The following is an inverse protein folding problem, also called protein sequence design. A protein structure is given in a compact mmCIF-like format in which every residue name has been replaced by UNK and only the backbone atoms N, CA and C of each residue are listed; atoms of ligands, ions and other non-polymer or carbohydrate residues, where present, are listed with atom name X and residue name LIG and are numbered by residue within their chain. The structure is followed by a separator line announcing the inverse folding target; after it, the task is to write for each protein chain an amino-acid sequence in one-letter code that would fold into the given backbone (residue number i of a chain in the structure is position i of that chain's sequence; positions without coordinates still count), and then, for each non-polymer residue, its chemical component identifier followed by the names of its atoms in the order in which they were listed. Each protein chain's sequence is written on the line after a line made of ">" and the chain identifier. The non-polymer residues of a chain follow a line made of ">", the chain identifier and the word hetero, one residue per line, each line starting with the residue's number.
data_IF_238409765845
#
_entry.id   IF_238409765845
#
_cell.length_a   1.000
_cell.length_b   1.000
_cell.length_c   1.000
_cell.angle_alpha   90.00
_cell.angle_beta   90.00
_cell.angle_gamma   90.00
#
_symmetry.space_group_name_H-M   'P 1'
#
loop_
_entity.id
_entity.type
_entity.pdbx_description
1 polymer ?
#
# COMPACT_ATOMS: atom_id res chain seq x y z
N UNK A 1 3.61 -57.95 49.56
CA UNK A 1 3.87 -57.09 48.93
C UNK A 1 3.49 -58.41 47.36
N UNK A 2 2.58 -58.22 46.59
CA UNK A 2 2.38 -59.13 45.64
C UNK A 2 3.30 -58.80 44.05
N UNK A 3 4.54 -59.43 44.16
CA UNK A 3 5.11 -59.57 43.18
C UNK A 3 4.53 -59.65 41.22
N UNK A 4 4.84 -58.50 40.66
CA UNK A 4 4.37 -58.10 39.42
C UNK A 4 5.01 -59.18 38.71
N UNK A 5 3.77 -59.63 37.66
CA UNK A 5 4.60 -60.81 36.42
C UNK A 5 5.52 -60.22 35.54
N UNK A 6 6.40 -61.02 34.82
CA UNK A 6 7.35 -60.94 33.97
C UNK A 6 6.54 -60.16 32.43
N UNK A 7 4.87 -60.67 32.06
CA UNK A 7 4.15 -59.72 31.38
C UNK A 7 4.24 -58.76 31.77
N UNK A 8 3.83 -58.27 32.83
CA UNK A 8 3.29 -56.79 33.54
C UNK A 8 3.98 -55.92 33.21
N UNK A 9 5.83 -56.48 34.02
CA UNK A 9 6.98 -55.51 33.14
C UNK A 9 6.95 -55.53 31.82
N UNK A 10 6.94 -56.11 30.86
CA UNK A 10 7.55 -55.97 29.92
C UNK A 10 6.36 -55.10 29.41
N UNK A 11 5.14 -55.26 29.38
CA UNK A 11 3.72 -54.53 29.10
C UNK A 11 4.07 -52.90 29.63
N UNK A 12 4.66 -52.71 30.69
CA UNK A 12 4.94 -51.63 30.98
C UNK A 12 6.16 -50.93 30.78
N UNK A 13 7.13 -51.59 30.23
CA UNK A 13 7.80 -51.10 29.35
C UNK A 13 8.17 -50.54 28.24
N UNK A 14 7.10 -51.32 27.44
CA UNK A 14 6.45 -50.77 26.37
C UNK A 14 5.43 -49.48 26.04
N UNK A 15 4.83 -49.97 26.97
CA UNK A 15 3.63 -48.88 27.34
C UNK A 15 3.65 -47.50 27.14
N UNK A 16 4.83 -46.92 28.13
CA UNK A 16 5.60 -45.98 28.34
C UNK A 16 5.65 -45.17 26.93
N UNK A 17 6.82 -46.06 26.08
CA UNK A 17 8.15 -45.03 24.71
C UNK A 17 6.40 -44.81 23.85
N UNK A 18 5.47 -45.82 24.14
CA UNK A 18 4.10 -45.76 23.15
C UNK A 18 3.22 -44.44 23.51
N UNK A 19 3.28 -44.70 24.27
CA UNK A 19 2.44 -43.38 25.03
C UNK A 19 2.75 -41.91 24.81
N UNK A 20 4.44 -41.99 25.15
CA UNK A 20 5.04 -41.03 24.46
C UNK A 20 5.04 -40.23 23.06
N UNK A 21 5.07 -41.66 22.36
CA UNK A 21 5.12 -40.89 20.70
C UNK A 21 3.83 -41.30 20.41
N UNK A 22 2.58 -41.43 21.32
CA UNK A 22 1.09 -40.60 20.62
C UNK A 22 1.26 -39.73 21.02
N UNK A 23 1.56 -39.03 22.22
CA UNK A 23 1.55 -37.88 22.64
C UNK A 23 2.48 -37.15 21.91
N UNK A 24 3.36 -37.26 21.60
CA UNK A 24 4.63 -36.42 20.46
C UNK A 24 3.72 -36.22 18.93
N UNK A 25 3.17 -37.52 19.06
CA UNK A 25 2.39 -37.55 17.31
C UNK A 25 1.31 -36.77 17.15
N UNK A 26 0.32 -37.12 18.38
CA UNK A 26 -0.66 -35.57 18.60
C UNK A 26 -0.19 -34.10 18.60
N UNK A 27 0.94 -33.85 19.14
CA UNK A 27 1.16 -32.91 19.06
C UNK A 27 1.73 -32.05 17.92
N UNK A 28 2.38 -32.91 17.37
CA UNK A 28 3.05 -32.69 15.93
C UNK A 28 1.78 -32.62 14.67
N UNK A 29 1.02 -33.31 15.15
CA UNK A 29 -0.20 -33.37 13.97
C UNK A 29 -1.10 -31.66 14.46
N UNK A 30 -1.47 -31.88 15.75
CA UNK A 30 -1.97 -30.50 16.13
C UNK A 30 -1.38 -28.88 15.93
N UNK A 31 0.26 -29.63 15.62
CA UNK A 31 1.01 -27.73 15.42
C UNK A 31 0.72 -28.02 13.81
N UNK A 32 0.64 -28.83 12.96
CA UNK A 32 1.20 -29.06 11.51
C UNK A 32 -0.39 -28.63 10.90
N UNK A 33 -1.37 -28.90 12.01
CA UNK A 33 -2.91 -28.63 11.49
C UNK A 33 -2.92 -27.14 12.14
N UNK A 34 -2.32 -26.36 12.58
CA UNK A 34 -2.33 -25.46 13.05
C UNK A 34 -1.59 -24.38 12.08
N UNK A 35 -0.56 -24.77 11.52
CA UNK A 35 0.21 -24.17 10.52
C UNK A 35 -0.68 -24.26 9.13
N UNK A 36 -0.91 -25.08 8.75
CA UNK A 36 -1.45 -25.39 7.29
C UNK A 36 -2.76 -24.38 7.92
N UNK A 37 -3.81 -24.55 9.21
CA UNK A 37 -4.72 -23.23 8.74
C UNK A 37 -4.73 -21.87 8.83
N UNK A 38 -3.31 -21.63 9.40
CA UNK A 38 -2.40 -20.57 9.68
C UNK A 38 -2.38 -19.82 7.77
N UNK A 39 -1.61 -20.93 7.37
CA UNK A 39 -1.10 -20.17 5.90
C UNK A 39 -2.53 -19.93 5.25
N UNK A 40 -3.39 -20.55 4.98
CA UNK A 40 -4.68 -20.71 4.31
C UNK A 40 -5.03 -19.29 4.81
N UNK A 41 -4.78 -18.57 6.09
CA UNK A 41 -5.97 -17.68 6.63
C UNK A 41 -4.75 -16.48 5.71
N UNK A 42 -3.58 -16.52 6.38
CA UNK A 42 -2.48 -15.80 5.94
C UNK A 42 -2.46 -15.38 4.24
N UNK A 43 -2.59 -16.24 3.78
CA UNK A 43 -2.91 -16.72 2.11
C UNK A 43 -3.79 -15.60 1.57
N UNK A 44 -5.27 -15.65 1.99
CA UNK A 44 -6.70 -14.36 2.01
C UNK A 44 -6.26 -13.69 2.70
N UNK A 45 -5.52 -12.83 3.99
CA UNK A 45 -5.13 -11.45 4.28
C UNK A 45 -4.29 -11.16 3.06
N UNK A 46 -3.48 -11.62 2.49
CA UNK A 46 -2.23 -11.19 1.33
C UNK A 46 -3.47 -11.07 0.04
N UNK A 47 -4.14 -11.91 -0.38
CA UNK A 47 -5.16 -11.15 -1.18
C UNK A 47 -5.69 -10.24 -1.20
N UNK A 48 -6.38 -9.56 0.29
CA UNK A 48 -6.81 -8.83 0.08
C UNK A 48 -6.09 -6.89 0.11
N UNK A 49 -4.66 -7.44 0.54
CA UNK A 49 -3.96 -6.62 0.80
C UNK A 49 -3.32 -6.05 -0.50
N UNK A 50 -2.98 -7.23 -1.42
CA UNK A 50 -2.73 -7.02 -2.88
C UNK A 50 -3.85 -6.00 -3.51
N UNK A 51 -4.92 -6.79 -3.35
CA UNK A 51 -6.18 -5.93 -3.65
C UNK A 51 -6.15 -4.42 -3.10
N UNK A 52 -6.35 -3.79 -1.79
CA UNK A 52 -6.25 -3.28 -1.92
C UNK A 52 -5.15 -1.84 -2.17
N UNK A 53 -3.97 -2.78 -2.39
CA UNK A 53 -2.89 -1.83 -3.28
C UNK A 53 -3.07 -1.85 -4.77
N UNK A 54 -3.47 -2.17 -5.33
CA UNK A 54 -4.44 -2.41 -6.53
C UNK A 54 -5.28 -1.05 -6.64
N UNK A 55 -6.37 -1.32 -6.22
CA UNK A 55 -7.26 0.06 -5.71
C UNK A 55 -6.77 1.13 -5.71
N UNK A 56 -5.81 0.99 -4.40
CA UNK A 56 -4.69 2.70 -3.84
C UNK A 56 -4.14 3.03 -5.31
N UNK A 57 -3.74 2.34 -5.84
CA UNK A 57 -2.91 3.08 -7.59
C UNK A 57 -4.22 3.18 -8.17
N UNK A 58 -4.84 2.70 -8.37
CA UNK A 58 -6.41 3.19 -9.49
C UNK A 58 -7.01 4.72 -8.56
N UNK A 59 -7.11 4.74 -7.10
CA UNK A 59 -7.51 6.02 -6.97
C UNK A 59 -6.29 6.85 -6.90
N UNK A 60 -4.88 6.68 -6.93
CA UNK A 60 -4.21 7.21 -7.02
C UNK A 60 -4.14 8.20 -8.31
N UNK A 61 -4.19 7.53 -9.80
CA UNK A 61 -4.87 7.91 -11.00
C UNK A 61 -5.64 8.66 -11.19
N UNK A 62 -6.77 7.96 -10.19
CA UNK A 62 -7.64 8.67 -10.07
C UNK A 62 -8.35 10.41 -9.82
N UNK A 63 -7.31 10.53 -8.56
CA UNK A 63 -7.18 11.47 -8.23
C UNK A 63 -6.49 12.59 -8.73
N UNK A 64 -5.23 12.54 -9.56
CA UNK A 64 -4.13 13.09 -9.70
C UNK A 64 -5.07 13.49 -11.14
N UNK A 65 -5.63 12.73 -11.92
CA UNK A 65 -6.59 12.75 -13.22
C UNK A 65 -7.54 13.84 -13.07
N UNK A 66 -8.45 13.65 -11.97
CA UNK A 66 -9.57 14.32 -11.43
C UNK A 66 -8.84 16.28 -11.43
N UNK A 67 -7.97 16.06 -10.15
CA UNK A 67 -7.36 17.50 -10.24
C UNK A 67 -7.24 18.14 -11.47
N UNK A 68 -6.28 17.30 -12.41
CA UNK A 68 -6.08 18.09 -13.80
C UNK A 68 -7.45 18.48 -14.21
N UNK A 69 -8.56 17.13 -14.51
CA UNK A 69 -9.69 17.96 -15.23
C UNK A 69 -10.43 19.24 -14.53
N UNK A 70 -10.05 18.84 -12.87
CA UNK A 70 -10.88 20.60 -12.11
C UNK A 70 -9.95 21.74 -12.60
N UNK A 71 -8.69 21.55 -12.15
CA UNK A 71 -7.40 23.02 -12.74
C UNK A 71 -7.79 23.17 -13.87
N UNK A 72 -8.12 22.34 -15.23
CA UNK A 72 -8.18 22.91 -16.55
C UNK A 72 -10.14 23.77 -16.66
N UNK A 73 -10.63 23.67 -15.65
CA UNK A 73 -11.89 23.89 -15.85
C UNK A 73 -12.32 22.88 -17.20
N UNK A 74 -12.38 21.51 -17.42
CA UNK A 74 -12.75 20.80 -17.79
C UNK A 74 -11.83 20.32 -19.29
N UNK A 75 -11.24 20.92 -19.45
CA UNK A 75 -10.60 20.91 -20.48
C UNK A 75 -9.70 20.07 -21.08
N UNK A 76 -8.78 19.78 -19.72
CA UNK A 76 -8.01 18.29 -20.12
C UNK A 76 -8.23 17.14 -19.64
N UNK A 77 -8.36 16.22 -19.95
CA UNK A 77 -8.38 14.96 -19.17
C UNK A 77 -9.57 14.39 -19.18
N UNK A 78 -10.57 15.07 -19.74
CA UNK A 78 -11.54 14.72 -20.18
C UNK A 78 -11.95 13.13 -20.49
N UNK A 79 -11.46 13.14 -21.64
CA UNK A 79 -11.31 11.70 -22.35
C UNK A 79 -10.70 10.24 -21.29
N UNK A 80 -9.86 11.00 -20.93
CA UNK A 80 -9.45 9.93 -20.19
C UNK A 80 -10.04 9.53 -18.72
N UNK A 81 -10.80 10.30 -18.34
CA UNK A 81 -11.25 10.07 -16.58
C UNK A 81 -12.28 9.18 -16.58
N UNK A 82 -13.46 8.92 -17.73
CA UNK A 82 -14.19 7.48 -17.96
C UNK A 82 -13.31 5.67 -17.74
N UNK A 83 -12.41 6.47 -18.54
CA UNK A 83 -11.85 4.76 -18.49
C UNK A 83 -10.71 4.66 -17.02
N UNK A 84 -10.42 5.66 -16.35
CA UNK A 84 -9.63 5.76 -15.32
C UNK A 84 -10.90 5.11 -14.05
N UNK A 85 -11.78 5.63 -14.40
CA UNK A 85 -12.89 5.72 -13.23
C UNK A 85 -13.68 3.84 -13.36
N UNK A 86 -13.34 3.59 -14.32
CA UNK A 86 -14.02 2.07 -14.78
C UNK A 86 -12.75 1.14 -14.38
N UNK A 87 -11.65 1.49 -14.46
CA UNK A 87 -10.69 0.42 -13.75
C UNK A 87 -10.58 0.63 -12.51
N UNK A 88 -10.71 1.81 -11.57
CA UNK A 88 -11.23 2.08 -9.96
C UNK A 88 -12.29 1.30 -9.77
N UNK A 89 -12.97 0.95 -10.70
CA UNK A 89 -14.48 0.02 -9.71
C UNK A 89 -14.65 -0.96 -10.06
N UNK A 90 -13.66 -1.73 -11.12
CA UNK A 90 -13.35 -2.80 -10.85
C UNK A 90 -12.55 -3.07 -9.76
N UNK A 91 -11.44 -2.72 -9.76
CA UNK A 91 -10.36 -3.01 -8.49
C UNK A 91 -11.27 -2.93 -7.14
N UNK A 92 -12.22 -1.82 -7.31
CA UNK A 92 -12.82 -1.50 -5.85
C UNK A 92 -13.80 -2.93 -5.88
N UNK A 93 -14.45 -3.35 -6.82
CA UNK A 93 -15.63 -4.67 -6.62
C UNK A 93 -14.49 -5.74 -6.58
N UNK A 94 -13.16 -6.09 -6.93
CA UNK A 94 -12.18 -7.16 -6.66
C UNK A 94 -12.29 -6.71 -4.99
N UNK A 95 -11.63 -6.11 -4.77
CA UNK A 95 -11.06 -5.77 -3.13
C UNK A 95 -12.07 -6.09 -2.11
N UNK A 96 -13.83 -5.62 -2.36
CA UNK A 96 -14.95 -5.52 -1.70
C UNK A 96 -14.95 -7.38 -1.64
N UNK A 97 -14.84 -8.40 -2.57
CA UNK A 97 -15.37 -9.17 -3.12
C UNK A 97 -14.47 -10.27 -1.71
N UNK A 98 -12.95 -9.77 -1.74
CA UNK A 98 -12.15 -10.77 -1.05
C UNK A 98 -12.11 -10.07 0.51
N UNK A 99 -12.43 -9.01 0.74
CA UNK A 99 -12.71 -8.21 1.97
C UNK A 99 -14.11 -9.19 2.81
N UNK A 100 -15.47 -9.46 2.06
CA UNK A 100 -16.05 -10.32 2.46
C UNK A 100 -16.01 -11.85 2.62
N UNK A 101 -14.90 -12.35 1.92
CA UNK A 101 -14.27 -13.83 1.87
C UNK A 101 -13.98 -13.99 3.17
N UNK A 102 -12.98 -12.85 4.29
CA UNK A 102 -12.35 -12.76 5.16
C UNK A 102 -13.04 -12.77 6.65
N UNK A 103 -14.52 -12.18 6.75
CA UNK A 103 -15.41 -11.48 8.24
C UNK A 103 -15.42 -12.25 8.86
N UNK A 104 -15.18 -13.81 8.55
CA UNK A 104 -15.20 -14.35 9.84
C UNK A 104 -13.88 -15.45 10.30
N UNK A 105 -13.00 -14.05 9.59
CA UNK A 105 -11.41 -14.75 10.45
C UNK A 105 -10.70 -13.33 10.48
N UNK A 106 -11.53 -11.94 10.63
CA UNK A 106 -10.82 -10.66 10.73
C UNK A 106 -10.87 -10.74 12.40
N UNK A 107 -10.39 -9.57 12.60
CA UNK A 107 -10.20 -9.05 14.52
C UNK A 107 -11.48 -8.05 14.01
N UNK A 108 -12.26 -7.67 15.51
CA UNK A 108 -12.74 -6.50 15.61
C UNK A 108 -12.05 -5.30 14.91
N UNK A 109 -10.92 -5.10 14.84
CA UNK A 109 -9.61 -3.66 14.90
C UNK A 109 -9.92 -3.61 12.60
N UNK A 110 -9.61 -4.98 12.45
CA UNK A 110 -9.55 -4.76 10.92
C UNK A 110 -11.12 -4.67 10.23
N UNK A 111 -12.05 -5.07 10.96
CA UNK A 111 -13.48 -4.89 10.43
C UNK A 111 -13.51 -3.40 10.54
N UNK A 112 -13.19 -2.97 11.72
CA UNK A 112 -13.80 -1.57 11.73
C UNK A 112 -12.94 -0.58 11.01
N UNK A 113 -11.63 -1.15 10.59
CA UNK A 113 -10.94 -0.78 9.34
C UNK A 113 -11.69 -0.74 7.94
N UNK A 114 -11.59 -1.68 7.56
CA UNK A 114 -12.91 -1.85 6.60
C UNK A 114 -13.86 -0.94 6.19
N UNK A 115 -14.92 -0.90 7.19
CA UNK A 115 -16.16 -0.09 7.80
C UNK A 115 -15.73 1.50 7.34
N UNK A 116 -14.46 1.67 7.72
CA UNK A 116 -14.14 3.08 7.63
C UNK A 116 -14.20 3.50 5.80
N UNK A 117 -13.07 2.35 5.60
CA UNK A 117 -12.88 2.12 4.31
C UNK A 117 -14.31 2.35 3.00
N UNK A 118 -15.27 1.66 3.65
CA UNK A 118 -16.58 1.42 2.65
C UNK A 118 -17.15 2.25 2.76
N UNK A 119 -17.10 2.94 4.08
CA UNK A 119 -18.29 4.49 4.31
C UNK A 119 -17.49 5.52 3.61
N UNK A 120 -16.53 5.88 3.16
CA UNK A 120 -15.30 6.51 2.37
C UNK A 120 -15.92 6.07 0.74
N UNK A 121 -15.87 5.20 0.56
CA UNK A 121 -15.85 4.45 -1.20
C UNK A 121 -17.23 4.64 -1.23
N UNK A 122 -18.34 4.73 -0.59
CA UNK A 122 -19.60 4.87 -0.73
C UNK A 122 -19.75 6.55 -1.37
N UNK A 123 -18.96 6.84 -0.87
CA UNK A 123 -19.04 8.80 -1.17
C UNK A 123 -18.28 8.73 -2.73
N UNK A 124 -17.34 8.11 -3.31
CA UNK A 124 -16.75 8.48 -4.33
C UNK A 124 -17.81 8.53 -5.76
N UNK A 125 -18.71 8.06 -5.71
CA UNK A 125 -20.09 8.62 -6.74
C UNK A 125 -20.23 9.90 -6.64
N UNK A 126 -20.74 10.30 -5.49
CA UNK A 126 -21.09 11.74 -5.44
C UNK A 126 -19.91 12.97 -5.46
N UNK A 127 -19.13 12.48 -5.09
CA UNK A 127 -18.01 13.29 -5.52
C UNK A 127 -17.64 13.72 -7.14
N UNK A 128 -17.35 12.55 -7.33
CA UNK A 128 -17.09 12.43 -9.72
C UNK A 128 -18.38 12.72 -9.95
N UNK A 129 -19.59 12.95 -9.49
CA UNK A 129 -20.77 13.94 -10.26
C UNK A 129 -20.48 15.37 -10.23
N UNK A 130 -19.48 15.77 -8.87
CA UNK A 130 -19.88 17.19 -8.27
C UNK A 130 -17.93 17.35 -9.26
N UNK A 131 -17.35 16.54 -9.41
CA UNK A 131 -16.20 16.42 -9.75
C UNK A 131 -16.48 17.10 -11.62
N UNK A 132 -17.23 16.13 -12.13
CA UNK A 132 -17.25 16.48 -13.84
C UNK A 132 -18.77 17.77 -13.48
N UNK A 133 -19.44 18.26 -12.40
CA UNK A 133 -19.93 19.39 -12.96
C UNK A 133 -19.11 20.30 -12.84
N UNK A 134 -17.85 20.51 -12.38
CA UNK A 134 -17.14 21.39 -12.15
C UNK A 134 -17.51 22.39 -10.52
N UNK A 135 -18.54 21.21 -9.95
CA UNK A 135 -19.01 22.10 -8.39
C UNK A 135 -17.88 21.58 -7.07
N UNK A 136 -17.14 20.92 -7.38
CA UNK A 136 -16.23 20.61 -5.99
C UNK A 136 -15.00 21.27 -6.10
N UNK A 137 -14.46 22.03 -5.21
CA UNK A 137 -13.11 22.80 -5.14
C UNK A 137 -11.56 21.88 -5.23
N UNK A 138 -10.69 22.00 -6.17
CA UNK A 138 -9.37 20.94 -6.55
C UNK A 138 -9.08 20.34 -4.78
N UNK A 139 -8.67 21.89 -4.22
CA UNK A 139 -8.36 20.79 -3.02
C UNK A 139 -9.15 19.82 -1.69
N UNK A 140 -10.74 20.44 -2.18
CA UNK A 140 -11.35 19.23 -1.56
C UNK A 140 -11.43 17.70 -2.18
N UNK A 141 -11.45 17.78 -3.62
CA UNK A 141 -11.43 16.62 -4.17
C UNK A 141 -9.92 16.21 -4.20
N UNK A 142 -8.69 16.41 -4.30
CA UNK A 142 -7.57 15.76 -3.51
C UNK A 142 -7.77 15.25 -2.04
N UNK A 143 -8.34 16.24 -1.19
CA UNK A 143 -8.00 15.80 0.36
C UNK A 143 -9.38 14.30 0.73
N UNK A 144 -10.44 14.48 -0.25
CA UNK A 144 -10.98 13.11 -0.33
C UNK A 144 -10.22 12.07 -1.09
N UNK A 145 -10.02 11.67 -1.60
CA UNK A 145 -9.02 10.41 -2.21
C UNK A 145 -8.02 10.36 -1.40
N UNK A 146 -7.31 11.44 -1.43
CA UNK A 146 -5.99 11.37 -0.07
C UNK A 146 -6.47 10.85 1.23
N UNK A 147 -7.68 10.94 1.80
CA UNK A 147 -8.40 10.30 3.07
C UNK A 147 -8.95 8.92 3.00
N UNK A 148 -9.09 8.44 1.67
CA UNK A 148 -9.84 7.09 0.96
C UNK A 148 -8.12 6.28 0.73
N UNK A 149 -7.33 6.39 0.75
CA UNK A 149 -6.01 5.86 0.15
C UNK A 149 -5.69 5.47 1.69
N UNK A 150 -5.21 6.67 2.69
CA UNK A 150 -5.16 6.80 4.14
C UNK A 150 -5.66 5.55 4.47
N UNK A 151 -7.23 5.54 4.42
CA UNK A 151 -8.15 4.51 5.32
C UNK A 151 -7.47 2.70 4.60
N UNK A 152 -7.40 2.90 3.26
CA UNK A 152 -7.21 1.78 2.70
C UNK A 152 -5.32 1.31 3.10
N UNK A 153 -4.41 2.36 3.18
CA UNK A 153 -3.46 2.07 3.99
C UNK A 153 -4.01 1.37 5.26
N UNK A 154 -4.42 2.11 6.46
CA UNK A 154 -4.59 1.65 7.72
C UNK A 154 -5.49 0.14 7.80
N UNK A 155 -6.40 0.21 6.70
CA UNK A 155 -6.67 -1.64 6.68
C UNK A 155 -5.73 -2.44 6.52
N UNK A 156 -4.85 -2.04 5.52
CA UNK A 156 -3.28 -2.88 5.52
C UNK A 156 -3.07 -3.41 7.02
N UNK A 157 -2.38 -2.22 7.48
CA UNK A 157 -1.75 -2.41 9.01
C UNK A 157 -2.49 -3.08 9.59
N UNK A 158 -4.09 -2.96 9.91
CA UNK A 158 -4.73 -4.13 10.98
C UNK A 158 -5.02 -5.23 9.80
N UNK A 159 -4.58 -5.74 8.71
CA UNK A 159 -4.42 -7.17 8.51
C UNK A 159 -2.97 -7.42 8.46
N UNK A 160 -1.85 -6.93 8.81
CA UNK A 160 -0.62 -7.16 9.07
C UNK A 160 -0.01 -7.70 10.53
N UNK A 161 -1.22 -7.53 11.26
CA UNK A 161 -1.26 -7.55 12.48
C UNK A 161 -1.81 -9.36 13.07
N UNK A 162 -2.56 -9.67 11.89
CA UNK A 162 -3.26 -10.70 11.80
C UNK A 162 -2.27 -11.95 11.59
N UNK A 163 -1.30 -11.82 10.75
CA UNK A 163 -0.39 -12.08 10.37
C UNK A 163 0.73 -12.78 11.61
N UNK A 164 0.74 -14.27 11.59
CA UNK A 164 1.66 -14.34 12.72
C UNK A 164 3.47 -15.52 12.10
N UNK A 165 3.33 -15.44 10.86
CA UNK A 165 4.49 -16.05 9.93
C UNK A 165 5.61 -14.48 9.89
N UNK A 166 6.77 -14.90 11.08
CA UNK A 166 7.60 -13.99 10.48
C UNK A 166 8.44 -13.55 9.20
N UNK A 167 8.38 -14.42 8.35
CA UNK A 167 8.63 -14.05 6.93
C UNK A 167 7.95 -14.02 6.08
N UNK A 168 6.43 -14.34 6.13
CA UNK A 168 5.68 -13.17 5.37
C UNK A 168 5.27 -11.95 5.61
N UNK A 169 5.44 -11.68 7.45
CA UNK A 169 5.24 -9.84 7.64
C UNK A 169 6.30 -9.11 7.20
N UNK A 170 7.62 -10.03 7.11
CA UNK A 170 8.77 -8.92 6.73
C UNK A 170 8.66 -8.99 4.68
N UNK A 171 7.89 -9.94 4.26
CA UNK A 171 7.42 -9.18 3.10
C UNK A 171 6.39 -8.50 2.79
N UNK A 172 5.57 -8.90 3.54
CA UNK A 172 4.20 -7.70 3.76
C UNK A 172 4.61 -5.87 4.17
N UNK A 173 5.68 -6.15 4.90
CA UNK A 173 5.97 -4.44 5.36
C UNK A 173 7.28 -4.00 4.29
N UNK A 174 8.05 -4.92 3.51
CA UNK A 174 8.40 -4.40 2.47
C UNK A 174 7.13 -3.98 1.14
N UNK A 175 6.28 -4.51 0.81
CA UNK A 175 5.07 -4.16 0.02
C UNK A 175 3.76 -2.92 0.53
N UNK A 176 4.19 -2.88 1.94
CA UNK A 176 3.64 -1.60 2.71
C UNK A 176 4.40 -0.21 2.18
N UNK A 177 5.65 -0.49 2.62
CA UNK A 177 6.60 0.50 2.60
C UNK A 177 6.70 0.95 0.70
N UNK A 178 6.75 -0.19 -0.28
CA UNK A 178 6.69 0.53 -1.12
C UNK A 178 4.98 1.00 -1.99
N UNK A 179 3.91 0.62 -1.30
CA UNK A 179 2.85 1.39 -1.24
C UNK A 179 2.75 2.56 -0.67
N UNK A 180 2.97 2.78 0.40
CA UNK A 180 2.94 4.18 1.17
C UNK A 180 4.39 4.83 0.66
N UNK A 181 5.40 4.95 0.21
CA UNK A 181 6.94 5.62 -0.51
C UNK A 181 5.81 6.35 -1.93
N UNK A 182 5.27 5.41 -2.46
CA UNK A 182 4.24 5.72 -3.90
C UNK A 182 3.28 6.69 -3.27
N UNK A 183 2.23 6.34 -2.66
CA UNK A 183 1.34 7.39 -2.17
C UNK A 183 2.20 9.05 -1.56
N UNK A 184 3.31 9.20 -0.78
CA UNK A 184 3.80 10.27 -0.55
C UNK A 184 4.95 10.68 -1.80
N UNK A 185 5.07 9.80 -2.94
CA UNK A 185 5.90 10.60 -4.20
C UNK A 185 4.40 11.27 -5.02
N UNK A 186 3.26 10.76 -5.08
CA UNK A 186 2.06 11.31 -5.69
C UNK A 186 1.69 12.79 -4.73
N UNK A 187 1.82 12.50 -3.87
CA UNK A 187 1.35 14.09 -2.97
C UNK A 187 2.09 14.86 -3.69
N UNK A 188 3.87 14.77 -3.69
CA UNK A 188 4.87 15.20 -4.06
C UNK A 188 4.66 15.66 -5.14
N UNK A 189 4.16 14.63 -6.01
CA UNK A 189 3.89 14.79 -7.64
C UNK A 189 2.96 16.09 -7.50
N UNK A 190 2.03 16.20 -7.21
CA UNK A 190 0.86 17.09 -7.11
C UNK A 190 1.48 18.56 -6.18
N UNK A 191 1.89 18.76 -5.59
CA UNK A 191 2.61 19.69 -4.78
C UNK A 191 3.60 20.38 -5.31
N UNK A 192 4.08 19.97 -5.87
CA UNK A 192 5.42 20.29 -6.55
C UNK A 192 5.44 20.78 -7.85
N UNK A 193 4.15 19.85 -9.00
CA UNK A 193 3.42 20.45 -9.91
C UNK A 193 3.31 22.06 -9.77
N UNK A 194 2.35 22.19 -8.72
CA UNK A 194 1.46 22.78 -8.63
C UNK A 194 2.59 24.69 -8.53
N UNK A 195 4.17 23.93 -7.53
CA UNK A 195 4.74 25.25 -7.41
C UNK A 195 5.51 25.07 -8.81
N UNK A 196 5.83 24.66 -9.72
CA UNK A 196 6.25 24.97 -10.85
C UNK A 196 5.02 25.71 -11.60
N UNK A 197 4.11 25.37 -11.71
CA UNK A 197 3.32 25.75 -12.57
C UNK A 197 2.86 27.47 -11.83
N UNK A 198 2.87 27.47 -10.78
CA UNK A 198 3.17 28.99 -9.81
C UNK A 198 4.20 29.62 -10.26
N UNK A 199 5.44 29.05 -10.94
CA UNK A 199 6.67 29.65 -11.08
C UNK A 199 7.65 30.06 -9.43
N UNK A 200 6.77 30.07 -8.20
CA UNK A 200 7.00 29.98 -7.00
C UNK A 200 6.30 29.00 -5.65
N UNK A 201 6.95 29.16 -4.76
CA UNK A 201 7.25 28.30 -3.64
C UNK A 201 6.61 28.84 -2.35
N UNK A 202 5.81 29.02 -1.51
CA UNK A 202 5.67 29.47 -0.22
C UNK A 202 6.65 28.51 0.44
N UNK A 203 6.90 29.48 1.79
CA UNK A 203 7.06 28.07 3.01
C UNK A 203 6.85 27.76 3.47
N UNK A 204 5.12 27.44 3.60
CA UNK A 204 4.47 25.98 4.33
C UNK A 204 4.53 25.19 3.14
N UNK A 205 4.59 25.65 2.05
CA UNK A 205 3.96 24.62 0.66
C UNK A 205 5.61 23.35 0.81
N UNK A 206 6.62 24.18 0.98
CA UNK A 206 7.77 23.78 0.27
C UNK A 206 8.57 22.84 1.86
N UNK A 207 8.15 22.96 2.68
CA UNK A 207 8.15 22.52 3.92
C UNK A 207 6.91 21.01 3.84
N UNK A 208 5.98 21.48 3.14
CA UNK A 208 5.12 20.40 2.94
C UNK A 208 5.58 18.96 2.45
N UNK A 209 6.10 19.76 0.57
CA UNK A 209 6.95 19.13 0.11
C UNK A 209 7.94 18.17 0.54
N UNK A 210 8.83 18.79 1.10
CA UNK A 210 10.12 18.10 1.84
C UNK A 210 9.76 16.93 3.29
N UNK A 211 8.96 17.02 3.63
CA UNK A 211 7.71 16.12 4.42
C UNK A 211 7.70 15.09 3.68
N UNK A 212 7.08 14.89 2.45
CA UNK A 212 6.68 14.00 1.53
C UNK A 212 7.85 13.41 0.93
N UNK A 213 8.85 13.87 0.36
CA UNK A 213 10.33 13.68 -0.07
C UNK A 213 10.89 12.65 1.29
N UNK A 214 10.98 13.21 2.60
CA UNK A 214 11.74 12.40 3.59
C UNK A 214 10.83 11.10 4.10
N UNK A 215 9.48 11.08 3.83
CA UNK A 215 8.70 10.06 4.10
C UNK A 215 8.95 9.19 3.30
N UNK A 216 9.55 9.13 1.89
CA UNK A 216 9.63 8.44 0.68
C UNK A 216 11.19 7.75 1.37
N UNK A 217 12.20 8.68 1.15
CA UNK A 217 13.13 8.48 1.99
C UNK A 217 13.38 7.15 3.19
N UNK A 218 13.01 7.62 3.99
CA UNK A 218 12.13 6.60 4.95
C UNK A 218 11.77 5.19 4.64
N UNK A 219 10.67 5.37 4.11
CA UNK A 219 10.22 3.93 3.36
C UNK A 219 10.72 3.04 2.11
N UNK A 220 11.45 3.97 1.66
CA UNK A 220 12.97 3.43 0.93
C UNK A 220 13.81 2.40 1.71
N UNK A 221 14.21 3.46 3.16
CA UNK A 221 15.04 2.56 4.51
C UNK A 221 13.94 1.33 4.89
N UNK A 222 12.46 1.08 5.06
CA UNK A 222 11.89 0.13 5.33
C UNK A 222 11.96 -1.17 4.77
N UNK A 223 12.22 -0.41 3.55
CA UNK A 223 11.81 -1.58 2.34
C UNK A 223 13.24 -2.14 2.34
N UNK A 224 14.44 -1.53 2.08
CA UNK A 224 15.48 -2.35 2.50
C UNK A 224 15.94 -3.54 2.99
N UNK A 225 15.25 -2.70 4.19
CA UNK A 225 15.05 -3.62 5.75
C UNK A 225 14.80 -4.70 5.61
N UNK A 226 13.17 -4.68 4.75
CA UNK A 226 12.31 -5.71 4.90
C UNK A 226 12.31 -6.91 3.73
N UNK A 227 13.07 -6.45 2.17
CA UNK A 227 13.41 -7.02 1.07
C UNK A 227 13.82 -7.39 0.77
N UNK A 228 13.83 -9.01 0.07
CA UNK A 228 14.75 -10.10 -0.15
C UNK A 228 16.12 -9.46 -1.14
N UNK A 229 17.03 -9.83 -1.59
CA UNK A 229 18.00 -9.66 -2.61
C UNK A 229 17.03 -9.52 -3.48
N UNK A 230 16.79 -9.62 -4.13
CA UNK A 230 16.27 -9.81 -5.47
C UNK A 230 15.16 -8.45 -5.79
N UNK A 231 14.22 -8.41 -4.68
CA UNK A 231 13.37 -7.04 -4.30
C UNK A 231 14.52 -5.53 -4.24
N UNK A 232 15.65 -5.63 -3.33
CA UNK A 232 16.65 -4.81 -3.29
C UNK A 232 17.04 -4.50 -4.31
N UNK A 233 17.74 -5.20 -5.32
CA UNK A 233 18.07 -5.23 -6.61
C UNK A 233 17.48 -4.73 -7.58
N UNK A 234 15.68 -4.63 -7.39
CA UNK A 234 15.45 -4.08 -8.30
C UNK A 234 14.81 -2.95 -7.86
N UNK A 235 14.63 -2.17 -6.55
CA UNK A 235 14.85 -1.15 -5.84
C UNK A 235 16.17 -0.59 -6.59
N UNK A 236 17.32 -0.43 -6.46
CA UNK A 236 18.58 0.01 -6.64
C UNK A 236 19.04 0.19 -8.61
N UNK A 237 17.93 -0.78 -8.66
CA UNK A 237 18.15 -0.50 -10.42
C UNK A 237 17.06 0.88 -10.56
N UNK A 238 15.62 0.92 -10.07
CA UNK A 238 14.79 2.24 -10.22
C UNK A 238 15.72 3.51 -9.41
N UNK A 239 16.36 3.48 -8.20
CA UNK A 239 17.05 4.48 -7.73
C UNK A 239 18.56 4.89 -8.68
N UNK A 240 18.77 4.35 -9.66
CA UNK A 240 19.86 4.40 -10.24
C UNK A 240 19.39 4.37 -12.06
N UNK A 241 18.14 4.58 -12.20
CA UNK A 241 16.97 4.93 -13.45
C UNK A 241 17.01 6.15 -13.65
N UNK A 242 16.83 6.48 -15.10
CA UNK A 242 16.77 7.86 -15.60
C UNK A 242 15.86 8.47 -15.50
N UNK A 243 14.68 8.10 -14.72
CA UNK A 243 13.17 8.86 -13.82
C UNK A 243 13.81 9.26 -12.41
N UNK A 244 14.67 8.60 -11.86
CA UNK A 244 15.25 8.90 -10.58
C UNK A 244 15.82 9.95 -10.78
N UNK A 245 16.61 9.55 -11.36
CA UNK A 245 17.88 10.89 -11.93
C UNK A 245 16.73 12.27 -12.40
N UNK A 246 15.90 12.24 -12.84
CA UNK A 246 15.48 13.69 -13.13
C UNK A 246 14.47 14.38 -12.63
N UNK A 247 14.32 13.42 -11.27
CA UNK A 247 13.42 13.76 -10.51
C UNK A 247 14.52 14.30 -9.22
N UNK A 248 15.50 13.66 -9.10
CA UNK A 248 16.65 14.25 -8.28
C UNK A 248 17.09 16.03 -8.46
N UNK A 249 17.23 15.94 -9.76
CA UNK A 249 17.83 16.99 -10.70
C UNK A 249 16.79 18.30 -10.74
N UNK A 250 15.22 17.96 -10.97
CA UNK A 250 14.58 18.83 -10.46
C UNK A 250 14.02 18.90 -9.01
N UNK A 251 14.08 18.29 -7.91
CA UNK A 251 14.54 18.72 -6.74
C UNK A 251 15.49 19.45 -6.72
N UNK A 252 16.48 19.56 -6.73
CA UNK A 252 17.35 20.09 -6.81
C UNK A 252 17.32 21.50 -7.39
N UNK A 253 16.46 22.27 -8.46
CA UNK A 253 16.06 23.53 -9.07
C UNK A 253 15.19 23.76 -7.85
N UNK A 254 14.29 23.31 -7.36
CA UNK A 254 12.94 23.67 -6.37
C UNK A 254 14.32 23.99 -4.97
N UNK A 255 14.60 23.06 -4.72
CA UNK A 255 15.67 23.53 -3.25
C UNK A 255 16.28 24.85 -3.60
N UNK A 256 16.84 24.95 -4.62
CA UNK A 256 17.49 26.45 -4.75
C UNK A 256 16.68 27.38 -5.00
N UNK A 257 15.63 27.51 -5.60
CA UNK A 257 14.61 28.60 -5.95
C UNK A 257 13.61 28.91 -4.60
N UNK A 258 13.92 28.69 -3.42
CA UNK A 258 12.27 28.62 -2.31
C UNK A 258 11.56 30.29 -1.85
N UNK A 259 13.07 30.94 -2.32
CA UNK A 259 13.47 32.11 -1.82
C UNK A 259 12.86 33.51 -2.95
N UNK A 260 13.10 32.75 -4.40
CA UNK A 260 13.74 34.06 -5.89
C UNK A 260 12.21 33.74 -6.58
N UNK A 261 11.58 31.77 -6.40
CA UNK A 261 10.97 31.47 -7.91
C UNK A 261 11.73 31.22 -8.67
N UNK A 262 11.10 31.58 -10.38
CA UNK A 262 12.02 31.38 -11.26
C UNK A 262 12.77 30.20 -11.51
N UNK A 263 12.05 29.03 -11.28
CA UNK A 263 12.24 27.88 -11.51
C UNK A 263 12.77 26.84 -13.26
N UNK A 264 12.15 27.97 -14.29
CA UNK A 264 12.25 28.02 -15.51
C UNK A 264 12.21 26.44 -16.21
N UNK A 265 11.38 25.53 -15.06
CA UNK A 265 10.96 24.58 -15.19
C UNK A 265 9.70 24.33 -15.97
N UNK A 266 9.19 23.20 -17.13
CA UNK A 266 7.69 23.01 -17.41
C UNK A 266 7.07 22.21 -16.38
N UNK A 267 6.47 22.26 -15.86
CA UNK A 267 5.72 21.44 -14.78
C UNK A 267 5.54 19.88 -15.42
N UNK A 268 4.68 20.31 -16.40
CA UNK A 268 4.91 18.44 -17.60
C UNK A 268 6.06 17.50 -17.36
N UNK A 269 7.09 18.07 -17.44
CA UNK A 269 8.80 17.44 -17.26
C UNK A 269 8.50 16.77 -15.84
N UNK A 270 8.45 17.36 -14.81
CA UNK A 270 8.29 17.11 -13.31
C UNK A 270 7.13 16.30 -13.66
N UNK A 271 5.69 16.44 -13.90
CA UNK A 271 5.12 15.40 -13.75
C UNK A 271 5.28 13.90 -14.39
N UNK A 272 6.38 14.39 -15.39
CA UNK A 272 6.62 12.80 -16.40
C UNK A 272 7.57 12.35 -15.41
N UNK A 273 8.47 12.95 -15.41
CA UNK A 273 9.53 12.02 -14.50
C UNK A 273 9.15 11.40 -13.17
N UNK A 274 8.31 12.28 -12.59
CA UNK A 274 7.55 11.40 -10.98
C UNK A 274 6.36 10.49 -11.36
N UNK A 275 6.15 10.70 -12.48
CA UNK A 275 4.99 9.39 -12.82
C UNK A 275 5.77 8.50 -13.37
N UNK A 276 6.63 8.49 -13.70
CA UNK A 276 7.63 7.41 -14.40
C UNK A 276 8.43 6.61 -13.40
N UNK A 277 8.61 7.22 -12.34
CA UNK A 277 9.02 6.74 -11.09
C UNK A 277 7.84 6.21 -10.41
N UNK A 278 6.82 6.73 -10.52
CA UNK A 278 6.10 5.94 -9.49
C UNK A 278 5.48 4.95 -10.08
N UNK A 279 5.25 4.43 -11.41
CA UNK A 279 4.98 2.89 -12.18
C UNK A 279 6.23 2.36 -12.25
N UNK A 280 7.71 2.80 -12.10
CA UNK A 280 8.70 1.94 -12.06
C UNK A 280 8.36 1.58 -10.33
N UNK A 281 7.87 1.96 -9.55
CA UNK A 281 7.94 1.71 -8.22
C UNK A 281 6.73 0.67 -7.77
N UNK A 282 5.85 0.77 -8.77
CA UNK A 282 4.37 -0.05 -8.77
C UNK A 282 4.73 -1.27 -9.31
N UNK A 283 5.68 -1.40 -10.22
CA UNK A 283 6.48 -2.81 -10.53
C UNK A 283 7.06 -3.69 -9.27
N UNK A 284 7.43 -3.27 -8.21
CA UNK A 284 7.91 -3.50 -6.87
C UNK A 284 6.72 -4.25 -6.12
N UNK A 285 5.60 -3.77 -6.41
CA UNK A 285 4.23 -4.43 -5.93
C UNK A 285 4.23 -6.01 -6.35
N UNK A 286 4.48 -6.08 -7.06
CA UNK A 286 4.86 -7.76 -8.46
C UNK A 286 5.60 -8.89 -7.91
#
# INVERSE_FOLDING_TARGET
>A
MKRSTILQRLALLTAIPLLALLIFSAALISNSFSLYRNAGQTQELMQVSVAAGDLIHALQKERGTTAGYLQSNGQKMADTLPGLRAKTDEQLKAYKGLVESIQGVATPDALAAFKRVDAKLAEIGALRTRAWALSVPVGESIGFYTATITALLDAMDGLARLNRDPSIAKQFLAYQAVVRGKENAGQERAMTTAAFAANKVEAVQYRAILQKRHKQEAYQEVFGGAADATQKAALQKILGGNAEKEVQRLRAILDAGPAQGGFNVEPADWFKAISEKIEEMHALEL
#
